data_IF_747215586605
#
_entry.id   IF_747215586605
#
_cell.length_a   1.000
_cell.length_b   1.000
_cell.length_c   1.000
_cell.angle_alpha   90.00
_cell.angle_beta   90.00
_cell.angle_gamma   90.00
#
_symmetry.space_group_name_H-M   'P 1'
#
loop_
_entity.id
_entity.type
_entity.pdbx_description
1 polymer ?
#
# COMPACT_ATOMS: atom_id res chain seq x y z
N UNK A 1 18.53 27.31 1.15
CA UNK A 1 18.89 25.64 0.73
C UNK A 1 17.31 25.00 0.59
N UNK A 2 16.90 24.81 -0.71
CA UNK A 2 15.82 23.73 -1.13
C UNK A 2 16.29 22.29 -0.88
N UNK A 3 15.61 22.13 0.23
CA UNK A 3 15.86 20.07 0.00
C UNK A 3 14.89 19.60 -0.56
N UNK A 4 14.99 18.65 -2.07
CA UNK A 4 14.15 18.10 -2.36
C UNK A 4 14.35 17.11 -2.12
N UNK A 5 13.09 16.34 -1.95
CA UNK A 5 13.40 15.00 -1.63
C UNK A 5 13.05 13.72 -3.25
N UNK A 6 14.17 13.20 -3.57
CA UNK A 6 14.42 12.66 -4.64
C UNK A 6 12.54 11.78 -5.22
N UNK A 7 12.37 11.96 -5.66
CA UNK A 7 11.25 10.75 -6.20
C UNK A 7 11.32 9.38 -6.30
N UNK A 8 10.53 8.40 -5.51
CA UNK A 8 10.95 6.95 -5.33
C UNK A 8 9.95 7.12 -6.53
N UNK A 9 10.37 6.01 -7.12
CA UNK A 9 9.64 5.10 -8.54
C UNK A 9 9.35 4.02 -7.85
N UNK A 10 8.06 3.64 -7.56
CA UNK A 10 6.93 2.72 -7.21
C UNK A 10 6.76 1.95 -8.32
N UNK A 11 6.48 2.47 -9.64
CA UNK A 11 5.98 1.26 -10.58
C UNK A 11 6.32 0.18 -10.41
N UNK A 12 7.58 -0.35 -9.80
CA UNK A 12 7.56 -2.25 -10.55
C UNK A 12 7.30 -2.69 -8.88
N UNK A 13 6.44 -2.27 -8.19
CA UNK A 13 6.44 -2.79 -6.84
C UNK A 13 7.22 -2.86 -5.47
N UNK A 14 7.51 -3.83 -5.04
CA UNK A 14 8.88 -4.11 -4.18
C UNK A 14 9.91 -4.65 -4.36
N UNK A 15 11.05 -3.55 -4.74
CA UNK A 15 12.55 -3.44 -5.29
C UNK A 15 12.96 -3.24 -3.87
N UNK A 16 14.60 -3.84 -4.42
CA UNK A 16 15.81 -4.05 -3.07
C UNK A 16 16.20 -2.83 -3.15
N UNK A 17 15.89 -1.72 -4.17
CA UNK A 17 16.14 -0.47 -4.31
C UNK A 17 14.74 0.38 -3.07
N UNK A 18 14.00 0.24 -3.57
CA UNK A 18 12.88 1.17 -2.70
C UNK A 18 12.04 0.45 -1.62
N UNK A 19 12.20 -0.81 -1.15
CA UNK A 19 11.99 -1.84 0.45
C UNK A 19 12.77 -1.80 0.66
N UNK A 20 13.74 -0.57 1.19
CA UNK A 20 14.72 -0.59 2.24
C UNK A 20 14.39 -0.94 3.65
N UNK A 21 12.93 -1.14 3.91
CA UNK A 21 12.36 -1.65 5.02
C UNK A 21 12.18 -2.84 5.02
N UNK A 22 12.24 -3.51 4.11
CA UNK A 22 11.00 -5.17 3.65
C UNK A 22 9.66 -5.36 4.17
N UNK A 23 8.77 -4.12 3.70
CA UNK A 23 7.56 -4.35 3.44
C UNK A 23 6.90 -5.28 2.90
N UNK A 24 7.42 -5.64 1.90
CA UNK A 24 6.68 -7.02 1.15
C UNK A 24 6.66 -7.82 2.20
N UNK A 25 6.99 -8.43 3.26
CA UNK A 25 6.68 -9.42 4.06
C UNK A 25 5.15 -8.49 5.02
N UNK A 26 5.20 -7.47 5.30
CA UNK A 26 4.02 -6.83 5.72
C UNK A 26 2.72 -6.66 4.71
N UNK A 27 3.15 -6.38 3.50
CA UNK A 27 2.12 -6.96 2.45
C UNK A 27 1.54 -8.09 2.26
N UNK A 28 2.72 -8.98 2.52
CA UNK A 28 1.90 -10.61 2.34
C UNK A 28 1.01 -10.66 3.33
N UNK A 29 1.16 -10.20 4.90
CA UNK A 29 0.62 -10.49 5.74
C UNK A 29 -1.37 -9.67 5.70
N UNK A 30 -1.04 -9.09 5.46
CA UNK A 30 -2.10 -7.79 4.68
C UNK A 30 -3.10 -8.73 3.93
N UNK A 31 -2.42 -9.23 2.72
CA UNK A 31 -3.12 -10.30 1.45
C UNK A 31 -3.62 -11.48 2.22
N UNK A 32 -3.20 -11.84 3.46
CA UNK A 32 -3.41 -13.56 3.89
C UNK A 32 -4.99 -13.03 4.82
N UNK A 33 -4.49 -11.65 5.70
CA UNK A 33 -5.75 -11.64 6.39
C UNK A 33 -7.11 -11.30 5.07
N UNK A 34 -6.65 -10.25 4.34
CA UNK A 34 -7.69 -10.09 3.09
C UNK A 34 -8.03 -11.26 2.52
N UNK A 35 -7.40 -12.11 2.18
CA UNK A 35 -8.17 -13.30 1.31
C UNK A 35 -8.62 -14.49 2.28
N UNK A 36 -8.61 -14.64 3.46
CA UNK A 36 -9.19 -14.88 4.21
C UNK A 36 -10.21 -14.53 5.48
N UNK A 37 -10.53 -13.41 4.81
CA UNK A 37 -11.52 -12.76 5.06
C UNK A 37 -13.06 -13.37 4.69
N UNK A 38 -14.46 -13.75 5.02
CA UNK A 38 -15.50 -14.05 4.25
C UNK A 38 -15.93 -13.14 3.94
N UNK A 39 -15.71 -11.88 4.52
CA UNK A 39 -17.12 -10.71 4.21
C UNK A 39 -16.22 -9.78 3.19
N UNK A 40 -16.87 -9.22 2.04
CA UNK A 40 -16.74 -8.60 0.81
C UNK A 40 -16.65 -7.25 1.49
N UNK A 41 -16.67 -6.73 2.83
CA UNK A 41 -16.84 -5.23 3.25
C UNK A 41 -15.72 -5.36 3.94
N UNK A 42 -14.65 -6.02 3.87
CA UNK A 42 -13.70 -5.96 4.89
C UNK A 42 -12.84 -4.50 4.75
N UNK A 43 -12.87 -3.56 6.26
CA UNK A 43 -12.29 -2.62 6.31
C UNK A 43 -11.13 -2.61 7.43
N UNK A 44 -9.77 -2.37 6.78
CA UNK A 44 -8.51 -2.63 7.86
C UNK A 44 -8.33 -0.58 7.70
N UNK A 45 -7.66 -0.68 9.48
CA UNK A 45 -7.09 0.66 9.31
C UNK A 45 -5.54 0.13 10.12
N UNK A 46 -4.66 1.07 8.97
CA UNK A 46 -3.47 0.86 8.95
C UNK A 46 -2.71 2.67 9.66
N UNK A 47 -2.76 2.17 11.10
CA UNK A 47 -2.00 3.17 11.94
C UNK A 47 -0.54 3.15 12.08
N UNK A 48 0.46 4.23 11.87
CA UNK A 48 1.14 4.94 12.18
C UNK A 48 1.94 5.81 12.44
N UNK A 49 3.43 6.53 12.62
CA UNK A 49 3.58 8.14 12.77
C UNK A 49 3.90 8.57 11.38
N UNK A 50 3.37 10.13 11.64
CA UNK A 50 3.90 10.47 10.17
C UNK A 50 5.53 10.18 9.84
N UNK A 51 5.91 10.66 8.76
CA UNK A 51 7.41 10.22 8.17
C UNK A 51 7.62 8.50 8.13
N UNK A 52 6.95 7.98 8.20
CA UNK A 52 7.55 6.49 8.04
C UNK A 52 6.99 5.87 6.70
N UNK A 53 6.79 6.42 5.50
CA UNK A 53 6.78 6.46 4.44
C UNK A 53 5.15 5.29 4.48
N UNK A 54 4.20 5.77 4.41
CA UNK A 54 2.81 4.81 4.80
C UNK A 54 2.32 5.12 3.11
N UNK A 55 2.77 6.49 2.51
CA UNK A 55 2.12 6.79 1.41
C UNK A 55 2.94 6.00 0.49
N UNK A 56 4.54 5.43 0.80
CA UNK A 56 5.38 4.85 -0.85
C UNK A 56 4.93 3.20 -0.18
N UNK A 57 4.57 2.89 0.89
CA UNK A 57 4.15 1.40 1.35
C UNK A 57 3.06 1.50 0.23
N UNK A 58 1.82 2.35 0.32
CA UNK A 58 0.42 1.61 -0.43
C UNK A 58 0.98 1.94 -2.26
N UNK A 59 1.84 2.95 -2.35
CA UNK A 59 2.28 2.76 -4.29
C UNK A 59 2.81 1.48 -4.36
N UNK A 60 3.72 0.84 -3.91
CA UNK A 60 4.28 -0.27 -4.00
C UNK A 60 3.88 -1.77 -4.06
N UNK A 61 3.18 -1.73 -3.02
CA UNK A 61 1.32 -2.48 -3.02
C UNK A 61 1.04 -2.43 -4.02
N UNK A 62 0.11 -1.33 -4.07
CA UNK A 62 -0.29 -1.37 -5.39
C UNK A 62 0.04 -2.07 -6.86
N UNK A 63 1.45 -1.08 -6.91
CA UNK A 63 2.03 -1.57 -7.88
C UNK A 63 2.37 -3.29 -8.03
N UNK A 64 3.04 -3.67 -6.88
CA UNK A 64 2.62 -5.04 -6.93
C UNK A 64 1.43 -5.83 -7.23
N UNK A 65 0.32 -5.86 -6.95
CA UNK A 65 -1.01 -6.59 -6.87
C UNK A 65 -1.06 -6.02 -8.36
N UNK A 66 -1.03 -5.14 -9.02
CA UNK A 66 -1.23 -4.76 -10.52
C UNK A 66 -0.07 -5.74 -11.67
N UNK A 67 0.88 -6.27 -10.69
CA UNK A 67 1.74 -6.82 -11.93
C UNK A 67 2.14 -8.22 -11.19
N UNK A 68 0.93 -8.77 -10.34
CA UNK A 68 1.02 -10.28 -9.52
C UNK A 68 -0.26 -10.74 -10.89
N UNK A 69 -1.26 -9.95 -11.51
CA UNK A 69 -2.32 -10.39 -11.96
C UNK A 69 -3.71 -10.83 -11.78
N UNK A 70 -4.85 -10.25 -12.44
CA UNK A 70 -6.45 -9.84 -11.85
C UNK A 70 -7.02 -10.96 -11.10
N UNK A 71 -6.56 -11.76 -10.34
CA UNK A 71 -7.22 -12.73 -9.30
C UNK A 71 -7.40 -11.94 -7.75
N UNK A 72 -6.45 -10.56 -7.67
CA UNK A 72 -7.41 -9.81 -6.67
C UNK A 72 -8.06 -7.98 -7.07
N UNK A 73 -9.42 -8.21 -7.74
CA UNK A 73 -9.48 -7.30 -8.13
C UNK A 73 -10.29 -7.14 -7.33
N UNK A 74 -10.86 -7.92 -6.02
CA UNK A 74 -11.57 -7.10 -4.51
C UNK A 74 -10.43 -6.73 -4.08
N UNK A 75 -9.19 -7.01 -3.65
CA UNK A 75 -8.31 -6.47 -3.06
C UNK A 75 -7.92 -4.97 -3.32
N UNK A 76 -8.12 -4.77 -4.98
CA UNK A 76 -7.62 -3.45 -5.41
C UNK A 76 -8.47 -2.37 -5.24
N UNK A 77 -10.23 -2.91 -5.57
CA UNK A 77 -11.34 -2.62 -5.50
C UNK A 77 -11.36 -2.05 -3.08
N UNK A 78 -11.02 -2.61 -2.16
CA UNK A 78 -11.02 -1.91 -1.30
C UNK A 78 -9.98 -1.52 -0.94
N UNK A 79 -8.48 -1.45 -1.49
CA UNK A 79 -7.02 -0.68 -1.57
C UNK A 79 -7.70 0.91 -1.71
N UNK A 80 -8.39 0.80 -2.87
CA UNK A 80 -8.82 2.30 -3.56
C UNK A 80 -9.30 2.77 -2.85
N UNK A 81 -10.39 2.33 -2.47
CA UNK A 81 -11.15 2.74 -0.72
C UNK A 81 -10.59 3.30 0.02
N UNK A 82 -9.65 2.20 1.01
CA UNK A 82 -8.51 2.82 2.02
C UNK A 82 -7.64 3.91 1.42
N UNK A 83 -7.06 3.98 0.36
CA UNK A 83 -6.24 4.85 -0.33
C UNK A 83 -7.22 6.37 -0.33
N UNK A 84 -8.16 6.11 -0.96
CA UNK A 84 -8.94 7.42 -0.76
C UNK A 84 -9.79 8.14 0.42
N UNK A 85 -9.85 6.99 1.29
CA UNK A 85 -9.99 7.54 3.20
C UNK A 85 -8.86 8.26 3.49
N UNK A 86 -7.74 7.63 3.16
CA UNK A 86 -6.04 8.07 4.01
C UNK A 86 -6.31 9.42 3.35
N UNK A 87 -6.14 9.24 2.12
CA UNK A 87 -5.80 10.73 1.31
C UNK A 87 -7.37 11.74 2.03
N UNK A 88 -8.54 11.42 2.34
CA UNK A 88 -9.95 12.63 3.00
C UNK A 88 -8.84 13.13 4.43
N UNK A 89 -8.30 12.56 5.08
CA UNK A 89 -7.51 11.97 6.36
C UNK A 89 -6.59 13.57 6.49
N UNK A 90 -5.79 12.87 5.39
CA UNK A 90 -4.43 13.76 5.16
C UNK A 90 -4.64 15.54 4.73
N UNK A 91 -5.83 16.01 4.23
CA UNK A 91 -5.72 16.89 3.79
C UNK A 91 -7.02 17.78 4.57
N UNK A 92 -7.04 17.27 6.25
CA UNK A 92 -7.43 17.86 7.12
C UNK A 92 -6.42 17.99 8.26
#
# INVERSE_FOLDING_TARGET
MRLTVPEIDCSEGFTPENDIFNRKQFSIQLENIIENSDDDNLVIALNDKWGNGKTTFLKMWEAEIAKEGANKQVISSQADSLIKISRIWADF
#
